data_IF_706991346411
#
_entry.id   IF_706991346411
#
_cell.length_a   1.000
_cell.length_b   1.000
_cell.length_c   1.000
_cell.angle_alpha   90.00
_cell.angle_beta   90.00
_cell.angle_gamma   90.00
#
_symmetry.space_group_name_H-M   'P 1'
#
loop_
_entity.id
_entity.type
_entity.pdbx_description
1 polymer ?
#
# COMPACT_ATOMS: atom_id res chain seq x y z
N UNK A 1 -24.31 -13.78 -7.48
CA UNK A 1 -22.86 -13.81 -7.63
C UNK A 1 -22.48 -15.20 -7.17
N UNK A 2 -21.90 -15.88 -7.76
CA UNK A 2 -21.06 -17.38 -7.88
C UNK A 2 -20.38 -17.37 -6.67
N UNK A 3 -20.40 -18.53 -5.71
CA UNK A 3 -19.81 -18.52 -4.34
C UNK A 3 -18.30 -18.28 -4.53
N UNK A 4 -18.09 -19.46 -5.53
CA UNK A 4 -16.64 -19.28 -6.20
C UNK A 4 -15.56 -17.82 -6.23
N UNK A 5 -16.67 -17.48 -7.16
CA UNK A 5 -16.01 -15.86 -7.93
C UNK A 5 -15.83 -14.84 -7.00
N UNK A 6 -16.74 -14.84 -5.49
CA UNK A 6 -16.68 -13.97 -4.53
C UNK A 6 -15.28 -14.65 -3.65
N UNK A 7 -15.17 -15.87 -3.33
CA UNK A 7 -13.76 -16.61 -2.77
C UNK A 7 -12.60 -15.85 -3.37
N UNK A 8 -12.84 -16.05 -4.52
CA UNK A 8 -11.17 -15.83 -5.69
C UNK A 8 -11.31 -14.31 -5.70
N UNK A 9 -12.18 -13.36 -5.57
CA UNK A 9 -11.74 -11.98 -5.40
C UNK A 9 -11.63 -12.08 -4.27
N UNK A 10 -12.22 -12.14 -3.20
CA UNK A 10 -10.98 -12.18 -1.57
C UNK A 10 -9.92 -12.59 -1.65
N UNK A 11 -9.62 -13.90 -2.16
CA UNK A 11 -8.00 -14.41 -2.29
C UNK A 11 -7.18 -13.36 -3.21
N UNK A 12 -7.23 -12.86 -4.07
CA UNK A 12 -6.79 -12.12 -5.22
C UNK A 12 -6.69 -10.95 -4.42
N UNK A 13 -7.50 -10.07 -3.90
CA UNK A 13 -7.39 -8.62 -3.28
C UNK A 13 -6.68 -8.87 -1.75
N UNK A 14 -6.65 -10.24 -0.75
CA UNK A 14 -5.92 -10.46 0.38
C UNK A 14 -4.28 -11.03 0.05
N UNK A 15 -3.88 -11.40 -1.19
CA UNK A 15 -2.79 -12.14 -1.32
C UNK A 15 -2.00 -11.29 -2.77
N UNK A 16 -2.85 -11.06 -3.77
CA UNK A 16 -1.76 -10.22 -4.92
C UNK A 16 -1.94 -8.79 -4.56
N UNK A 17 -2.53 -8.18 -5.07
CA UNK A 17 -2.81 -6.78 -4.60
C UNK A 17 -4.46 -6.03 -4.06
N UNK A 18 -3.88 -5.14 -3.34
CA UNK A 18 -5.30 -4.23 -2.87
C UNK A 18 -6.08 -3.82 -3.96
N UNK A 19 -7.58 -4.36 -4.11
CA UNK A 19 -8.13 -3.72 -5.68
C UNK A 19 -8.30 -4.16 -6.40
N UNK A 20 -7.48 -5.41 -7.03
CA UNK A 20 -7.50 -6.73 -8.21
C UNK A 20 -9.25 -7.21 -8.16
N UNK A 21 -9.56 -7.72 -6.71
CA UNK A 21 -11.14 -8.20 -6.12
C UNK A 21 -12.20 -7.57 -6.52
N UNK A 22 -11.96 -6.27 -6.36
CA UNK A 22 -12.75 -4.99 -6.74
C UNK A 22 -12.88 -5.26 -8.23
N UNK A 23 -11.99 -5.41 -9.11
CA UNK A 23 -11.96 -5.36 -10.42
C UNK A 23 -12.66 -6.58 -11.40
N UNK A 24 -12.53 -7.77 -10.62
CA UNK A 24 -13.21 -9.04 -10.89
C UNK A 24 -14.70 -9.53 -10.50
N UNK A 25 -14.55 -8.86 -9.93
CA UNK A 25 -16.11 -7.82 -9.07
C UNK A 25 -16.75 -7.06 -10.03
N UNK A 26 -16.42 -6.46 -11.10
CA UNK A 26 -16.80 -4.93 -11.41
C UNK A 26 -16.88 -3.73 -11.47
N UNK A 27 -16.38 -3.91 -10.22
CA UNK A 27 -16.46 -2.57 -9.50
C UNK A 27 -14.80 -1.67 -9.65
N UNK A 28 -14.91 -1.35 -11.06
CA UNK A 28 -13.54 -0.77 -11.59
C UNK A 28 -12.82 0.65 -10.87
N UNK A 29 -14.48 1.51 -10.79
CA UNK A 29 -13.90 2.79 -9.59
C UNK A 29 -13.29 2.60 -8.40
N UNK A 30 -13.63 1.85 -8.17
CA UNK A 30 -13.27 1.15 -6.11
C UNK A 30 -12.28 0.52 -6.63
N UNK A 31 -12.05 -0.80 -7.22
CA UNK A 31 -11.04 -0.96 -7.20
C UNK A 31 -9.73 -0.19 -7.65
N UNK A 32 -9.68 0.71 -8.44
CA UNK A 32 -8.87 1.87 -8.71
C UNK A 32 -8.49 2.46 -7.62
N UNK A 33 -9.43 3.31 -7.40
CA UNK A 33 -9.65 4.32 -5.89
C UNK A 33 -8.54 3.32 -4.91
N UNK A 34 -9.12 2.22 -4.38
CA UNK A 34 -8.60 1.36 -3.75
C UNK A 34 -6.72 1.29 -4.30
N UNK A 35 -6.60 0.63 -5.38
CA UNK A 35 -5.57 0.94 -5.93
C UNK A 35 -4.00 1.84 -5.86
N UNK A 36 -5.07 3.15 -6.07
CA UNK A 36 -4.43 4.55 -6.15
C UNK A 36 -3.67 4.70 -4.29
N UNK A 37 -5.06 4.48 -3.15
CA UNK A 37 -4.55 4.70 -2.10
C UNK A 37 -3.47 3.76 -1.54
N UNK A 38 -3.18 2.37 -2.08
CA UNK A 38 -2.32 1.64 -1.94
C UNK A 38 -0.83 1.92 -2.43
N UNK A 39 -1.13 2.15 -3.83
CA UNK A 39 0.63 2.92 -4.02
C UNK A 39 0.43 4.33 -3.63
N UNK A 40 -0.23 5.27 -3.13
CA UNK A 40 0.07 6.19 -2.22
C UNK A 40 0.77 5.95 -0.71
N UNK A 41 0.60 5.00 -0.22
CA UNK A 41 1.28 4.78 1.08
C UNK A 41 2.19 4.00 0.76
N UNK A 42 2.68 3.05 -0.20
CA UNK A 42 3.58 2.44 -0.15
C UNK A 42 4.32 3.50 -1.01
N UNK A 43 4.28 4.90 -2.14
CA UNK A 43 5.17 5.62 -2.44
C UNK A 43 5.87 6.33 -1.42
N UNK A 44 4.68 6.71 -0.33
CA UNK A 44 5.13 7.91 0.54
C UNK A 44 5.94 7.34 1.65
N UNK A 45 6.20 6.08 2.13
CA UNK A 45 6.86 5.49 3.47
C UNK A 45 8.13 5.44 2.79
N UNK A 46 8.32 5.12 0.88
CA UNK A 46 9.20 4.57 0.60
C UNK A 46 10.28 6.22 0.13
N UNK A 47 9.69 7.28 -0.13
CA UNK A 47 10.37 8.42 -0.39
C UNK A 47 11.09 9.27 0.66
N UNK A 48 10.40 8.80 1.84
CA UNK A 48 10.29 10.09 2.93
C UNK A 48 11.74 9.55 3.78
N UNK A 49 11.86 7.48 3.07
CA UNK A 49 12.96 7.14 3.55
C UNK A 49 14.39 7.50 2.87
N UNK A 50 14.13 7.66 1.47
CA UNK A 50 15.42 7.97 0.43
C UNK A 50 15.68 9.37 1.22
N UNK A 51 14.99 10.04 1.09
CA UNK A 51 15.23 11.61 1.33
C UNK A 51 15.97 11.43 2.36
N UNK A 52 15.45 10.76 3.49
CA UNK A 52 16.24 10.77 5.01
C UNK A 52 17.68 10.16 4.76
N UNK A 53 17.81 9.26 3.68
CA UNK A 53 19.01 8.57 3.41
C UNK A 53 19.59 9.30 2.81
N UNK A 54 19.52 10.56 1.95
CA UNK A 54 19.98 11.06 0.90
C UNK A 54 20.73 11.98 2.13
N UNK A 55 19.72 13.05 2.84
CA UNK A 55 20.64 13.89 3.67
C UNK A 55 21.91 13.59 4.40
N UNK A 56 21.57 12.25 4.85
CA UNK A 56 22.40 11.76 5.93
C UNK A 56 23.82 11.15 4.91
N UNK A 57 23.85 11.33 4.03
CA UNK A 57 24.64 10.85 2.78
C UNK A 57 25.78 11.92 2.70
N UNK A 58 25.06 13.21 2.60
CA UNK A 58 25.43 14.71 1.98
C UNK A 58 26.31 15.10 3.28
N UNK A 59 25.63 14.94 4.65
CA UNK A 59 26.58 15.22 5.93
C UNK A 59 27.87 14.23 6.01
N UNK A 60 27.88 13.09 5.40
CA UNK A 60 29.03 12.44 5.71
C UNK A 60 29.88 12.33 4.80
N UNK A 61 29.78 12.94 3.34
CA UNK A 61 30.47 12.90 2.70
C UNK A 61 31.49 14.06 2.87
N UNK A 62 31.36 14.54 4.02
CA UNK A 62 32.73 15.50 4.49
C UNK A 62 33.32 14.91 5.34
N UNK A 63 33.30 13.34 5.86
CA UNK A 63 34.09 13.32 7.07
C UNK A 63 34.85 12.09 7.50
N UNK A 64 34.83 11.42 6.90
CA UNK A 64 35.34 9.95 6.72
C UNK A 64 35.21 8.56 5.37
N UNK A 65 35.80 7.81 5.63
CA UNK A 65 35.92 6.27 4.71
C UNK A 65 34.73 5.54 4.25
N UNK A 66 33.98 5.66 2.98
CA UNK A 66 32.88 5.03 2.78
C UNK A 66 31.96 3.74 3.43
N UNK A 67 33.01 3.21 3.80
CA UNK A 67 32.44 1.92 4.68
C UNK A 67 31.86 2.13 6.14
N UNK A 68 32.49 2.93 6.42
CA UNK A 68 31.18 3.16 8.05
C UNK A 68 30.20 3.92 8.21
N UNK A 69 30.35 4.61 7.47
CA UNK A 69 29.31 5.77 7.05
C UNK A 69 28.11 5.35 7.17
N UNK A 70 27.73 4.22 6.17
CA UNK A 70 26.60 3.89 5.46
C UNK A 70 25.69 3.01 6.84
N UNK A 71 26.51 2.32 7.83
CA UNK A 71 26.08 1.44 8.91
C UNK A 71 25.59 2.75 9.56
N UNK A 72 26.30 3.78 10.40
CA UNK A 72 25.85 4.88 10.98
C UNK A 72 24.81 5.85 10.47
N UNK A 73 24.93 6.18 9.61
CA UNK A 73 23.82 6.86 8.31
C UNK A 73 22.51 5.90 8.61
N UNK A 74 22.40 4.72 8.40
CA UNK A 74 21.02 3.82 7.94
C UNK A 74 20.45 3.92 9.75
N UNK A 75 21.02 3.80 10.70
CA UNK A 75 20.65 3.79 12.38
C UNK A 75 20.06 4.91 12.64
N UNK A 76 20.67 6.34 12.41
CA UNK A 76 19.99 7.34 12.75
C UNK A 76 19.00 7.88 11.45
N UNK A 77 19.06 7.65 10.19
CA UNK A 77 17.87 8.02 9.03
C UNK A 77 16.63 6.94 10.13
N UNK A 78 16.91 5.72 10.75
CA UNK A 78 16.11 5.22 10.97
C UNK A 78 15.09 5.67 12.30
N UNK A 79 16.08 6.50 13.19
CA UNK A 79 15.83 7.20 14.42
C UNK A 79 14.53 8.30 14.18
N UNK A 80 15.23 9.17 13.26
CA UNK A 80 14.06 10.21 12.55
C UNK A 80 13.37 10.42 12.20
N UNK A 81 13.25 8.93 11.12
CA UNK A 81 11.66 8.98 9.91
C UNK A 81 11.32 7.30 10.44
N UNK A 82 11.22 6.73 11.21
CA UNK A 82 10.57 5.45 11.39
C UNK A 82 9.48 5.46 12.16
N UNK A 83 8.79 6.97 12.51
CA UNK A 83 7.26 7.14 12.56
C UNK A 83 6.42 7.66 10.97
N UNK A 84 7.27 8.01 10.40
CA UNK A 84 6.45 8.48 9.10
C UNK A 84 6.32 7.09 8.20
N UNK A 85 7.51 6.41 8.03
CA UNK A 85 7.49 5.18 7.51
C UNK A 85 6.20 3.71 8.08
N UNK A 86 6.35 3.49 9.71
CA UNK A 86 5.44 3.29 10.19
C UNK A 86 3.74 3.77 9.95
N UNK A 87 3.64 4.87 9.82
CA UNK A 87 2.48 5.22 9.38
C UNK A 87 1.76 5.19 8.30
N UNK A 88 2.55 4.93 7.27
CA UNK A 88 2.89 4.38 6.08
C UNK A 88 2.53 2.75 5.83
N UNK A 89 3.13 2.29 6.74
CA UNK A 89 2.99 0.94 6.91
C UNK A 89 1.58 0.46 7.46
N UNK A 90 1.40 1.64 8.63
CA UNK A 90 -0.35 1.03 9.16
C UNK A 90 -0.95 1.56 7.86
N UNK A 91 -0.87 2.92 7.24
CA UNK A 91 -2.17 2.97 6.64
C UNK A 91 -2.48 1.73 5.55
N UNK A 92 -1.26 1.33 4.51
CA UNK A 92 -1.12 0.41 3.72
C UNK A 92 -2.43 -0.82 4.80
N UNK A 93 -1.63 -1.32 5.44
CA UNK A 93 -2.04 -2.46 6.15
C UNK A 93 -3.83 -1.95 6.42
N UNK A 94 -4.30 -0.68 6.94
CA UNK A 94 -5.56 -0.48 7.37
C UNK A 94 -6.37 -0.57 5.95
N UNK A 95 -5.58 -0.03 4.81
CA UNK A 95 -6.13 0.31 3.17
C UNK A 95 -6.59 -1.21 2.77
N UNK A 96 -5.31 -1.97 3.44
CA UNK A 96 -5.10 -3.34 2.67
C UNK A 96 -6.65 -4.16 3.23
N UNK A 97 -6.61 -4.39 4.99
CA UNK A 97 -8.01 -4.89 5.20
C UNK A 97 -8.87 -4.46 5.72
N UNK A 98 -9.49 -2.90 5.19
CA UNK A 98 -10.51 -2.45 4.34
C UNK A 98 -11.34 -2.79 3.63
N UNK A 99 -9.81 -2.78 2.15
CA UNK A 99 -10.34 -3.33 0.99
C UNK A 99 -10.79 -5.03 0.77
N UNK A 100 -10.16 -5.86 2.31
CA UNK A 100 -11.01 -7.02 1.90
C UNK A 100 -12.03 -7.79 2.50
N UNK A 101 -12.18 -6.78 4.25
CA UNK A 101 -13.52 -6.88 4.91
C UNK A 101 -14.69 -6.19 3.75
N UNK A 102 -14.48 -5.03 2.98
CA UNK A 102 -15.34 -4.40 2.06
C UNK A 102 -15.64 -5.61 0.98
N UNK A 103 -15.08 -6.63 0.24
CA UNK A 103 -15.48 -7.85 -0.50
C UNK A 103 -16.43 -8.34 0.33
N UNK A 104 -16.15 -9.21 1.23
CA UNK A 104 -16.46 -9.73 2.52
C UNK A 104 -18.22 -9.13 2.64
N UNK A 105 -18.04 -7.98 3.39
CA UNK A 105 -19.18 -7.44 3.50
C UNK A 105 -20.50 -6.94 2.26
N UNK A 106 -19.92 -7.37 1.08
CA UNK A 106 -20.10 -6.91 0.31
C UNK A 106 -21.88 -7.73 0.00
N UNK A 107 -23.24 -7.16 0.00
CA UNK A 107 -24.37 -7.33 0.26
C UNK A 107 -24.35 -7.54 -1.93
N UNK A 108 -25.02 -8.68 -2.47
CA UNK A 108 -25.56 -8.50 -3.77
C UNK A 108 -26.52 -7.41 -4.37
N UNK A 109 -25.38 -6.09 -4.47
CA UNK A 109 -25.65 -5.06 -5.43
C UNK A 109 -25.59 -5.46 -7.12
N UNK A 110 -25.07 -6.16 -7.92
CA UNK A 110 -24.41 -6.78 -8.74
C UNK A 110 -25.90 -7.20 -9.79
N UNK A 111 -27.29 -6.43 -9.40
CA UNK A 111 -27.86 -6.85 -10.82
C UNK A 111 -28.88 -5.61 -11.24
N UNK A 112 -28.96 -4.46 -10.55
CA UNK A 112 -29.72 -3.49 -11.10
C UNK A 112 -29.22 -2.63 -12.17
N UNK A 113 -27.82 -2.53 -13.04
CA UNK A 113 -27.73 -1.92 -13.77
C UNK A 113 -27.50 -2.08 -15.00
N UNK A 114 -27.63 -3.76 -14.80
CA UNK A 114 -27.72 -4.14 -16.47
C UNK A 114 -28.86 -4.43 -16.73
N UNK A 115 -30.09 -3.54 -16.31
CA UNK A 115 -31.63 -4.48 -16.39
C UNK A 115 -32.00 -2.36 -17.33
N UNK A 116 -31.05 -1.70 -17.27
CA UNK A 116 -32.04 -0.33 -17.85
C UNK A 116 -30.97 0.51 -18.66
N UNK A 117 -30.21 -0.75 -19.45
CA UNK A 117 -30.14 0.36 -21.07
C UNK A 117 -30.44 -1.01 -21.92
#
# INVERSE_FOLDING_TARGET
MDESKRKTAIIMNAVVFPGIGHFMLGEKKKGMTIMALTLIFMFSGLLVYLTALNTQLESLNFAFSVQNQVTTALHLSWKTSYKLVLISLLGLLAVWFYSVFDICFRKNKSFKEDQSK
#
